data_IF_949290583465
#
_entry.id   IF_949290583465
#
_cell.length_a   1.000
_cell.length_b   1.000
_cell.length_c   1.000
_cell.angle_alpha   90.00
_cell.angle_beta   90.00
_cell.angle_gamma   90.00
#
_symmetry.space_group_name_H-M   'P 1'
#
loop_
_entity.id
_entity.type
_entity.pdbx_description
1 polymer ?
#
# COMPACT_ATOMS: atom_id res chain seq x y z
N UNK A 1 -7.67 -26.14 5.29
CA UNK A 1 -7.15 -26.90 3.95
C UNK A 1 -8.96 -27.54 3.96
N UNK A 2 -9.83 -27.38 4.24
CA UNK A 2 -10.80 -27.97 4.17
C UNK A 2 -11.93 -27.42 3.36
N UNK A 3 -11.42 -26.04 3.09
CA UNK A 3 -13.01 -25.29 2.68
C UNK A 3 -12.45 -24.83 1.80
N UNK A 4 -11.07 -24.72 0.82
CA UNK A 4 -10.42 -24.52 -0.42
C UNK A 4 -10.69 -26.01 -1.27
N UNK A 5 -10.56 -25.72 -2.76
CA UNK A 5 -10.95 -26.88 -3.10
C UNK A 5 -11.27 -26.28 -5.15
N UNK A 6 -10.62 -26.92 -5.70
CA UNK A 6 -11.45 -26.78 -6.88
C UNK A 6 -12.65 -25.68 -7.05
N UNK A 7 -12.71 -24.83 -7.96
CA UNK A 7 -13.63 -24.38 -8.41
C UNK A 7 -15.03 -24.78 -9.01
N UNK A 8 -16.15 -24.49 -8.98
CA UNK A 8 -17.28 -25.51 -9.08
C UNK A 8 -17.66 -26.55 -8.63
N UNK A 9 -16.62 -26.96 -7.47
CA UNK A 9 -17.02 -27.88 -6.52
C UNK A 9 -17.83 -27.83 -5.54
N UNK A 10 -18.35 -28.35 -4.67
CA UNK A 10 -19.18 -28.07 -3.73
C UNK A 10 -18.84 -28.31 -2.11
N UNK A 11 -19.13 -27.84 -0.92
CA UNK A 11 -18.30 -28.20 0.20
C UNK A 11 -19.73 -27.80 1.24
N UNK A 12 -20.10 -28.73 1.78
CA UNK A 12 -21.12 -28.49 3.25
C UNK A 12 -20.45 -28.17 4.68
N UNK A 13 -21.25 -27.09 5.02
CA UNK A 13 -20.64 -26.37 6.14
C UNK A 13 -21.91 -26.57 7.36
N UNK A 14 -21.38 -27.17 8.35
CA UNK A 14 -21.83 -27.40 9.85
C UNK A 14 -21.97 -26.00 10.50
N UNK A 15 -22.68 -24.66 10.66
CA UNK A 15 -22.24 -23.39 11.52
C UNK A 15 -23.05 -23.33 12.49
N UNK A 16 -22.72 -23.57 14.12
CA UNK A 16 -23.06 -23.46 15.31
C UNK A 16 -23.37 -21.43 14.85
N UNK A 17 -24.27 -21.31 15.46
CA UNK A 17 -24.85 -19.95 15.88
C UNK A 17 -25.19 -19.77 16.99
N UNK A 18 -24.97 -18.10 17.51
CA UNK A 18 -25.22 -18.24 19.31
C UNK A 18 -26.69 -18.09 19.07
N UNK A 19 -27.20 -18.50 19.88
CA UNK A 19 -28.71 -18.24 20.36
C UNK A 19 -29.88 -19.17 19.37
N UNK A 20 -28.77 -20.29 18.64
CA UNK A 20 -29.44 -21.56 18.08
C UNK A 20 -29.03 -22.90 18.59
N UNK A 21 -30.01 -23.50 19.13
CA UNK A 21 -29.50 -24.81 19.41
C UNK A 21 -29.04 -25.66 18.10
N UNK A 22 -29.88 -25.53 17.36
CA UNK A 22 -29.26 -26.45 15.98
C UNK A 22 -28.09 -26.10 14.62
N UNK A 23 -27.52 -27.00 14.37
CA UNK A 23 -26.79 -26.66 13.76
C UNK A 23 -26.97 -26.42 12.09
N UNK A 24 -27.05 -24.83 11.75
CA UNK A 24 -27.20 -24.92 10.29
C UNK A 24 -26.55 -25.12 9.11
N UNK A 25 -27.22 -26.25 8.05
CA UNK A 25 -26.43 -26.77 7.13
C UNK A 25 -25.89 -25.69 5.89
N UNK A 26 -25.26 -25.63 5.74
CA UNK A 26 -24.87 -24.43 3.99
C UNK A 26 -24.38 -25.58 3.20
N UNK A 27 -24.92 -25.29 1.82
CA UNK A 27 -24.02 -25.88 0.83
C UNK A 27 -23.32 -24.98 -0.03
N UNK A 28 -22.18 -25.13 -0.11
CA UNK A 28 -21.46 -23.53 -0.71
C UNK A 28 -20.88 -24.03 -2.03
N UNK A 29 -20.95 -23.66 -3.24
CA UNK A 29 -20.10 -23.73 -4.74
C UNK A 29 -19.11 -22.81 -4.63
N UNK A 30 -17.92 -23.41 -4.49
CA UNK A 30 -16.83 -23.20 -4.67
C UNK A 30 -16.57 -21.90 -5.70
N UNK A 31 -15.92 -20.75 -5.74
CA UNK A 31 -15.72 -19.68 -6.92
C UNK A 31 -14.25 -19.00 -6.31
N UNK A 32 -13.91 -18.11 -7.60
CA UNK A 32 -13.38 -17.58 -7.57
C UNK A 32 -13.60 -16.14 -6.22
N UNK A 33 -13.09 -15.70 -5.59
CA UNK A 33 -13.56 -14.94 -4.43
C UNK A 33 -12.67 -13.53 -4.83
N UNK A 34 -13.40 -12.32 -5.39
CA UNK A 34 -12.44 -11.21 -6.73
C UNK A 34 -12.00 -10.49 -5.03
N UNK A 35 -11.05 -10.20 -4.87
CA UNK A 35 -10.21 -9.33 -4.39
C UNK A 35 -9.72 -8.23 -4.84
N UNK A 36 -10.89 -7.15 -4.20
CA UNK A 36 -11.01 -6.01 -4.00
C UNK A 36 -9.71 -4.77 -3.79
N UNK A 37 -9.38 -4.24 -4.77
CA UNK A 37 -7.93 -3.04 -4.61
C UNK A 37 -8.21 -1.90 -3.67
N UNK A 38 -9.44 -1.24 -4.66
CA UNK A 38 -9.79 -0.02 -4.15
C UNK A 38 -11.13 -0.06 -3.10
N UNK A 39 -10.42 0.25 -2.17
CA UNK A 39 -11.55 0.01 -0.63
C UNK A 39 -12.49 1.11 -0.62
N UNK A 40 -11.67 2.12 -1.26
CA UNK A 40 -12.75 3.77 -1.02
C UNK A 40 -12.47 4.50 -1.85
N UNK A 41 -13.80 5.40 -2.76
CA UNK A 41 -13.90 6.13 -3.72
C UNK A 41 -14.74 7.15 -3.06
N UNK A 42 -14.62 8.60 -3.42
CA UNK A 42 -15.40 9.87 -3.07
C UNK A 42 -14.67 10.94 -2.96
N UNK A 43 -15.67 11.85 -3.32
CA UNK A 43 -15.47 13.48 -3.53
C UNK A 43 -15.20 13.77 -2.13
N UNK A 44 -14.48 14.95 -2.05
CA UNK A 44 -14.21 15.95 -0.99
C UNK A 44 -14.39 17.41 -1.34
N UNK A 45 -15.76 17.93 -1.45
CA UNK A 45 -15.80 19.34 -1.36
C UNK A 45 -14.30 20.14 -0.60
N UNK A 46 -14.16 21.01 -1.43
CA UNK A 46 -13.67 22.01 -0.93
C UNK A 46 -14.93 23.53 -0.40
N UNK A 47 -14.04 24.19 0.40
CA UNK A 47 -14.59 25.64 0.73
C UNK A 47 -14.84 26.56 -0.32
N UNK A 48 -13.62 26.27 -1.49
CA UNK A 48 -14.31 27.06 -2.60
C UNK A 48 -14.76 26.32 -3.51
N UNK A 49 -15.09 25.33 -3.23
CA UNK A 49 -16.40 24.97 -4.18
C UNK A 49 -15.39 23.86 -5.55
N UNK A 50 -14.04 23.76 -5.03
CA UNK A 50 -13.42 22.93 -6.08
C UNK A 50 -13.89 21.42 -5.52
N UNK A 51 -13.71 19.96 -6.40
CA UNK A 51 -14.13 18.25 -5.90
C UNK A 51 -12.61 17.81 -6.13
N UNK A 52 -12.33 17.28 -4.83
CA UNK A 52 -10.91 16.62 -4.85
C UNK A 52 -11.63 15.18 -4.81
N UNK A 53 -11.23 14.13 -5.62
CA UNK A 53 -11.38 13.03 -5.50
C UNK A 53 -9.89 12.14 -4.86
N UNK A 54 -10.61 11.22 -3.57
CA UNK A 54 -10.14 10.38 -2.95
C UNK A 54 -10.34 8.73 -3.23
N UNK A 55 -9.03 8.07 -3.52
CA UNK A 55 -9.13 6.73 -3.78
C UNK A 55 -8.25 6.40 -2.71
N UNK A 56 -8.62 5.18 -1.98
CA UNK A 56 -7.70 4.50 -1.22
C UNK A 56 -6.97 3.13 -1.66
N UNK A 57 -6.16 2.81 -1.81
CA UNK A 57 -5.94 1.72 -2.43
C UNK A 57 -5.35 1.02 -0.55
N UNK A 58 -5.56 -0.49 -0.77
CA UNK A 58 -5.54 -1.16 0.07
C UNK A 58 -4.05 -2.28 0.06
N UNK A 59 -4.03 -2.50 -1.42
CA UNK A 59 -2.84 -3.65 -1.69
C UNK A 59 -2.77 -3.53 -3.73
N UNK A 60 -1.50 -3.78 -3.72
CA UNK A 60 -1.75 -3.93 -5.22
C UNK A 60 -1.83 -5.54 -5.80
N UNK A 61 -2.94 -5.70 -5.93
CA UNK A 61 -3.84 -7.22 -6.70
C UNK A 61 -3.57 -6.82 -7.81
N UNK A 62 -4.00 -8.30 -8.75
CA UNK A 62 -3.62 -8.01 -10.71
C UNK A 62 -5.19 -7.45 -11.14
N UNK A 63 -5.52 -7.26 -10.50
CA UNK A 63 -6.86 -6.33 -10.94
C UNK A 63 -6.61 -4.49 -10.65
N UNK A 64 -5.80 -4.42 -9.84
CA UNK A 64 -5.86 -3.02 -9.05
C UNK A 64 -5.75 -1.93 -10.42
N UNK A 65 -5.25 -1.89 -11.60
CA UNK A 65 -4.74 -0.75 -12.25
C UNK A 65 -6.07 -0.26 -12.76
N UNK A 66 -7.12 -1.83 -13.11
CA UNK A 66 -8.31 -1.81 -13.67
C UNK A 66 -9.32 -0.64 -13.00
N UNK A 67 -9.50 -1.48 -11.21
CA UNK A 67 -10.23 -0.76 -10.43
C UNK A 67 -9.85 0.78 -10.08
N UNK A 68 -8.66 1.23 -9.99
CA UNK A 68 -8.21 1.95 -9.65
C UNK A 68 -8.28 2.92 -10.50
N UNK A 69 -8.09 3.01 -12.30
CA UNK A 69 -8.64 4.06 -13.47
C UNK A 69 -9.99 4.05 -13.61
N UNK A 70 -11.01 3.03 -13.43
CA UNK A 70 -12.49 3.10 -13.14
C UNK A 70 -13.00 4.10 -11.81
N UNK A 71 -12.21 3.99 -11.19
CA UNK A 71 -12.30 5.18 -9.93
C UNK A 71 -11.99 6.56 -10.40
N UNK A 72 -11.01 6.37 -10.74
CA UNK A 72 -10.61 7.99 -11.10
C UNK A 72 -11.30 8.70 -12.55
N UNK A 73 -11.60 7.76 -13.23
CA UNK A 73 -12.78 8.03 -14.26
C UNK A 73 -13.88 8.50 -13.86
N UNK A 74 -14.34 7.76 -12.92
CA UNK A 74 -15.90 8.15 -11.95
C UNK A 74 -16.14 9.40 -11.45
N UNK A 75 -14.58 9.49 -10.48
CA UNK A 75 -14.52 10.94 -9.64
C UNK A 75 -14.06 12.00 -10.74
N UNK A 76 -13.52 12.20 -12.04
CA UNK A 76 -13.57 13.10 -13.22
C UNK A 76 -14.91 13.31 -13.26
N UNK A 77 -15.85 12.11 -13.87
CA UNK A 77 -16.85 12.70 -14.31
C UNK A 77 -17.92 13.53 -13.11
N UNK A 78 -17.54 13.21 -11.85
CA UNK A 78 -18.14 13.66 -10.96
C UNK A 78 -17.67 15.63 -10.61
N UNK A 79 -16.42 15.42 -11.34
CA UNK A 79 -16.23 17.12 -11.25
C UNK A 79 -14.63 16.97 -10.55
N UNK A 80 -13.83 15.97 -10.24
CA UNK A 80 -12.93 16.00 -9.54
C UNK A 80 -11.61 16.44 -10.46
N UNK A 81 -11.08 17.56 -10.17
CA UNK A 81 -9.90 18.44 -10.52
C UNK A 81 -8.55 18.04 -10.13
N UNK A 82 -8.65 17.31 -8.92
CA UNK A 82 -7.38 16.43 -8.56
C UNK A 82 -7.42 15.40 -7.11
N UNK A 83 -6.66 14.88 -7.18
CA UNK A 83 -6.94 13.72 -6.44
C UNK A 83 -5.79 13.13 -4.91
N UNK A 84 -6.61 12.46 -4.37
CA UNK A 84 -5.72 11.89 -3.12
C UNK A 84 -5.47 10.52 -3.67
N UNK A 85 -4.28 9.92 -3.37
CA UNK A 85 -4.33 8.55 -4.08
C UNK A 85 -3.65 8.00 -2.11
N UNK A 86 -5.04 7.21 -1.77
CA UNK A 86 -4.10 6.89 -0.30
C UNK A 86 -3.54 5.75 0.18
N UNK A 87 -2.41 5.48 0.48
CA UNK A 87 -1.63 3.99 0.61
C UNK A 87 -1.28 3.96 1.93
N UNK A 88 -1.71 4.45 3.05
CA UNK A 88 -1.45 3.89 4.17
C UNK A 88 -1.90 2.91 4.56
N UNK A 89 -1.12 1.77 5.16
CA UNK A 89 -1.33 0.28 5.65
C UNK A 89 -1.29 -0.46 4.28
N UNK A 90 -1.03 0.43 3.17
CA UNK A 90 -0.98 -1.01 1.90
C UNK A 90 0.91 -1.53 2.06
N UNK A 91 0.54 -2.95 2.22
CA UNK A 91 2.34 -3.36 1.95
C UNK A 91 2.52 -4.11 0.97
N UNK A 92 2.27 -3.20 -0.57
CA UNK A 92 2.59 -3.30 -1.80
C UNK A 92 1.82 -4.51 -2.29
N UNK A 93 2.40 -5.07 -3.54
CA UNK A 93 2.06 -6.19 -4.44
C UNK A 93 2.67 -6.10 -5.96
N UNK A 94 2.35 -6.57 -6.55
CA UNK A 94 2.37 -6.56 -7.96
C UNK A 94 2.83 -5.45 -8.59
N UNK A 95 4.15 -4.71 -8.92
CA UNK A 95 4.95 -4.29 -9.74
C UNK A 95 4.83 -3.62 -11.17
N UNK A 96 4.44 -4.34 -11.55
CA UNK A 96 3.26 -4.11 -12.91
C UNK A 96 2.18 -3.29 -12.93
N UNK A 97 1.04 -3.24 -11.87
CA UNK A 97 0.01 -2.15 -11.93
C UNK A 97 0.40 -1.30 -10.87
N UNK A 98 1.68 -1.20 -9.91
CA UNK A 98 1.72 0.29 -9.89
C UNK A 98 2.62 0.92 -10.73
N UNK A 99 3.32 0.22 -12.05
CA UNK A 99 3.92 0.93 -13.07
C UNK A 99 2.86 1.49 -14.25
N UNK A 100 1.62 0.69 -14.28
CA UNK A 100 0.85 1.15 -14.90
C UNK A 100 -0.06 2.41 -14.29
N UNK A 101 -0.62 2.46 -12.93
CA UNK A 101 -0.98 3.46 -12.53
C UNK A 101 -0.23 4.77 -12.06
N UNK A 102 1.10 4.60 -11.88
CA UNK A 102 2.01 5.95 -12.07
C UNK A 102 2.10 6.34 -13.46
N UNK A 103 2.02 5.76 -14.40
CA UNK A 103 1.64 5.64 -15.84
C UNK A 103 0.65 6.92 -16.34
N UNK A 104 -0.05 6.86 -15.43
CA UNK A 104 -1.50 8.20 -15.29
C UNK A 104 -0.69 9.52 -15.09
N UNK A 105 0.08 9.18 -14.56
CA UNK A 105 0.14 10.68 -14.08
C UNK A 105 1.53 11.56 -14.63
N UNK A 106 1.86 10.21 -15.13
CA UNK A 106 3.68 10.55 -15.46
C UNK A 106 3.61 11.08 -17.03
N UNK A 107 4.85 12.32 -17.33
CA UNK A 107 4.86 12.79 -19.22
C UNK A 107 5.65 11.18 -19.51
N UNK A 108 5.99 11.11 -20.56
CA UNK A 108 6.16 10.40 -22.09
C UNK A 108 7.90 10.51 -21.53
N UNK A 109 8.36 9.79 -20.91
CA UNK A 109 9.90 9.35 -21.02
C UNK A 109 10.09 9.46 -19.31
N UNK A 110 9.45 10.14 -18.70
CA UNK A 110 9.87 10.37 -17.33
C UNK A 110 10.10 8.62 -16.82
N UNK A 111 10.98 8.27 -15.66
CA UNK A 111 11.09 7.42 -14.87
C UNK A 111 10.15 7.22 -14.21
N UNK A 112 9.78 6.01 -13.58
CA UNK A 112 8.94 5.22 -12.66
C UNK A 112 9.59 4.44 -12.04
N UNK A 113 10.24 3.90 -11.90
CA UNK A 113 11.50 2.67 -11.60
C UNK A 113 12.13 2.04 -12.26
N UNK A 114 13.39 1.71 -11.98
CA UNK A 114 14.98 0.68 -12.26
C UNK A 114 15.04 -0.85 -10.92
N UNK A 115 15.25 -1.47 -11.50
CA UNK A 115 15.63 -2.44 -10.82
C UNK A 115 17.02 -2.69 -11.38
N UNK A 116 18.18 -3.41 -10.67
CA UNK A 116 19.31 -3.85 -11.01
C UNK A 116 19.36 -5.20 -9.81
N UNK A 117 19.69 -6.27 -10.29
CA UNK A 117 20.61 -7.39 -9.26
C UNK A 117 21.82 -7.74 -10.16
N UNK A 118 22.56 -8.45 -8.90
CA UNK A 118 23.64 -9.20 -9.57
C UNK A 118 23.76 -10.03 -10.55
N UNK A 119 22.57 -10.88 -10.42
CA UNK A 119 22.60 -11.93 -11.78
C UNK A 119 21.25 -11.78 -13.29
N UNK A 120 21.09 -10.37 -12.67
CA UNK A 120 19.58 -9.97 -13.31
C UNK A 120 20.26 -8.73 -14.23
N UNK A 121 19.54 -8.62 -15.22
CA UNK A 121 20.02 -7.05 -16.21
C UNK A 121 19.06 -6.12 -15.81
N UNK A 122 19.59 -4.77 -15.43
CA UNK A 122 19.24 -3.45 -15.25
C UNK A 122 17.59 -3.48 -16.27
N UNK A 123 16.76 -3.37 -15.48
CA UNK A 123 15.20 -3.06 -16.17
C UNK A 123 14.98 -1.77 -15.60
N UNK A 124 13.97 -1.33 -16.86
CA UNK A 124 13.65 0.37 -16.50
C UNK A 124 12.23 0.40 -16.92
N UNK A 125 11.05 0.74 -16.17
CA UNK A 125 9.92 1.18 -16.74
C UNK A 125 9.90 2.50 -16.89
N UNK A 126 9.71 3.21 -17.67
CA UNK A 126 9.11 4.78 -18.16
C UNK A 126 7.92 5.18 -18.54
N UNK A 127 7.48 6.14 -18.28
CA UNK A 127 5.90 6.78 -18.67
C UNK A 127 5.98 6.60 -20.64
N UNK A 128 4.59 6.44 -20.67
CA UNK A 128 4.64 6.04 -22.21
C UNK A 128 3.87 7.64 -22.79
N UNK A 129 3.39 8.52 -21.88
CA UNK A 129 2.86 9.52 -22.54
C UNK A 129 1.39 9.53 -22.52
N UNK A 130 1.10 8.37 -22.72
CA UNK A 130 -0.55 8.43 -22.49
C UNK A 130 -1.39 8.63 -21.71
N UNK A 131 -1.01 8.64 -20.49
CA UNK A 131 -1.39 8.72 -18.94
C UNK A 131 -2.74 10.47 -18.93
N UNK A 132 -3.93 9.72 -18.47
CA UNK A 132 -5.31 10.94 -18.63
C UNK A 132 -4.93 11.96 -17.67
N UNK A 133 -4.38 11.52 -16.31
CA UNK A 133 -4.34 12.81 -15.23
C UNK A 133 -2.86 13.35 -14.97
N UNK A 134 -2.21 13.06 -16.32
CA UNK A 134 -0.79 14.57 -16.42
C UNK A 134 -0.82 15.30 -16.03
N UNK A 135 -2.07 16.57 -16.20
CA UNK A 135 -2.56 17.69 -15.64
C UNK A 135 -2.95 18.10 -14.40
N UNK A 136 -3.65 17.16 -13.60
CA UNK A 136 -4.31 17.02 -12.53
C UNK A 136 -3.02 17.01 -11.11
N UNK A 137 -3.57 17.74 -10.51
CA UNK A 137 -2.59 17.73 -8.69
C UNK A 137 -2.50 16.22 -7.96
N UNK A 138 -2.02 16.12 -7.79
CA UNK A 138 -2.07 14.21 -7.31
C UNK A 138 -1.22 14.95 -5.89
N UNK A 139 -1.99 14.71 -4.70
CA UNK A 139 -1.33 13.72 -3.52
C UNK A 139 -1.17 12.77 -3.40
N UNK A 140 -0.53 11.76 -2.81
CA UNK A 140 -0.44 10.43 -2.15
C UNK A 140 0.10 10.55 -0.48
N UNK A 141 -0.58 9.68 -0.14
CA UNK A 141 -0.86 9.77 1.57
C UNK A 141 -0.24 8.31 1.60
N UNK A 142 0.98 8.43 2.56
CA UNK A 142 1.73 7.35 3.36
C UNK A 142 1.93 6.78 4.75
N UNK A 143 2.37 5.67 4.98
CA UNK A 143 2.69 5.77 6.46
C UNK A 143 3.80 4.53 6.31
N UNK A 144 4.36 4.25 7.74
CA UNK A 144 5.03 3.51 8.45
C UNK A 144 4.99 1.83 8.10
N UNK A 145 3.91 1.46 7.28
CA UNK A 145 3.26 0.25 6.54
C UNK A 145 2.88 0.43 5.14
N UNK A 146 3.35 1.43 4.67
CA UNK A 146 3.28 1.33 3.44
C UNK A 146 4.62 0.93 2.27
N UNK A 147 4.53 -0.45 1.76
CA UNK A 147 5.74 -0.59 1.32
C UNK A 147 5.72 -1.52 -0.16
N UNK A 148 7.23 -1.68 -0.65
CA UNK A 148 7.22 -2.10 -1.95
C UNK A 148 6.41 -1.57 -3.21
N UNK A 149 5.45 -1.43 -3.95
CA UNK A 149 4.61 -0.94 -4.83
C UNK A 149 4.13 0.23 -4.08
N UNK A 150 3.87 0.36 -2.99
CA UNK A 150 3.30 1.72 -2.52
C UNK A 150 4.61 2.52 -2.36
N UNK A 151 5.67 2.13 -2.40
CA UNK A 151 6.89 2.82 -2.36
C UNK A 151 7.61 3.28 -4.01
N UNK A 152 7.07 2.68 -4.58
CA UNK A 152 7.67 1.90 -6.23
C UNK A 152 6.47 3.67 -6.23
N UNK A 153 5.21 3.82 -6.63
CA UNK A 153 4.61 4.56 -6.48
C UNK A 153 4.54 6.22 -5.83
N UNK A 154 5.06 6.68 -4.66
CA UNK A 154 5.18 7.32 -3.98
C UNK A 154 6.42 8.14 -4.33
N UNK A 155 7.51 7.44 -4.40
CA UNK A 155 8.88 7.43 -4.79
C UNK A 155 8.61 8.18 -6.41
N UNK A 156 8.11 7.58 -7.33
CA UNK A 156 8.11 7.91 -9.10
C UNK A 156 7.22 9.14 -8.63
N UNK A 157 6.22 9.22 -7.60
CA UNK A 157 5.31 10.63 -7.97
C UNK A 157 6.64 12.16 -7.29
N UNK A 158 7.26 11.72 -6.42
CA UNK A 158 7.85 12.44 -5.24
C UNK A 158 9.36 12.66 -6.29
N UNK A 159 10.07 11.86 -7.10
CA UNK A 159 11.51 12.00 -7.65
C UNK A 159 10.79 13.16 -8.89
N UNK A 160 10.12 12.66 -9.41
CA UNK A 160 9.60 13.14 -10.68
C UNK A 160 9.12 14.57 -10.21
N UNK A 161 8.86 15.36 -9.52
CA UNK A 161 7.97 16.45 -8.82
C UNK A 161 6.82 16.73 -9.19
N UNK A 162 5.90 15.59 -9.31
CA UNK A 162 4.22 15.28 -10.12
C UNK A 162 3.75 15.40 -9.04
N UNK A 163 3.80 16.02 -7.73
CA UNK A 163 3.21 15.59 -6.38
C UNK A 163 3.37 16.12 -5.72
N UNK A 164 3.02 15.55 -4.31
CA UNK A 164 3.22 15.97 -2.55
C UNK A 164 2.72 14.71 -2.23
N UNK A 165 4.09 14.30 -1.16
CA UNK A 165 3.58 13.45 -0.24
C UNK A 165 3.73 13.65 0.97
N UNK A 166 2.55 12.96 1.46
CA UNK A 166 2.06 13.38 3.50
C UNK A 166 1.93 12.36 3.76
N UNK A 167 2.63 12.45 5.12
CA UNK A 167 2.19 11.45 5.86
C UNK A 167 3.95 11.28 6.99
N UNK A 168 4.19 9.67 7.10
CA UNK A 168 5.40 9.13 7.73
C UNK A 168 6.14 8.68 6.72
N UNK A 169 7.53 8.70 7.20
CA UNK A 169 8.09 7.49 6.86
C UNK A 169 7.54 6.44 6.17
N UNK A 170 8.04 5.58 4.68
CA UNK A 170 7.38 4.01 4.63
C UNK A 170 8.35 3.28 5.10
N UNK A 171 8.09 1.86 4.98
CA UNK A 171 8.56 1.31 5.49
C UNK A 171 10.15 0.52 5.06
N UNK A 172 10.41 1.04 3.38
CA UNK A 172 11.89 0.86 3.43
C UNK A 172 12.26 -0.94 2.24
N UNK A 173 11.11 -1.23 2.11
CA UNK A 173 11.34 -2.83 1.40
C UNK A 173 10.95 -2.44 -0.47
N UNK A 174 12.70 -2.45 -0.56
CA UNK A 174 12.92 -2.31 -2.02
C UNK A 174 13.88 -3.27 -2.44
N UNK A 175 13.36 -4.76 -2.12
CA UNK A 175 13.20 -5.85 -2.89
C UNK A 175 12.81 -6.38 -4.17
N UNK A 176 13.23 -6.62 -5.07
CA UNK A 176 12.35 -7.83 -6.09
C UNK A 176 12.44 -9.29 -6.03
N UNK A 177 11.21 -9.84 -5.51
CA UNK A 177 11.29 -11.05 -5.42
C UNK A 177 10.61 -12.08 -6.72
N UNK A 178 11.90 -13.31 -6.53
CA UNK A 178 10.90 -13.96 -7.95
C UNK A 178 10.54 -15.11 -7.03
N UNK A 179 9.61 -16.07 -7.37
CA UNK A 179 9.08 -17.52 -6.96
C UNK A 179 9.69 -17.99 -8.05
N UNK A 180 10.52 -19.23 -7.84
CA UNK A 180 10.85 -20.21 -8.58
C UNK A 180 9.76 -21.81 -8.12
N UNK A 181 9.14 -22.46 -8.83
CA UNK A 181 8.25 -23.60 -8.71
C UNK A 181 9.32 -24.70 -8.76
N UNK A 182 9.07 -25.78 -7.76
CA UNK A 182 9.74 -27.09 -7.49
C UNK A 182 8.94 -27.62 -8.41
N UNK A 183 9.71 -29.14 -8.62
CA UNK A 183 8.75 -30.50 -9.44
C UNK A 183 7.91 -30.86 -8.37
N UNK A 184 8.05 -30.99 -6.77
CA UNK A 184 7.24 -31.40 -6.03
C UNK A 184 6.11 -30.50 -5.90
N UNK A 185 5.84 -29.34 -6.23
CA UNK A 185 4.70 -28.43 -5.99
C UNK A 185 5.00 -27.06 -5.37
N UNK A 186 6.01 -27.35 -4.32
CA UNK A 186 6.80 -26.82 -3.39
C UNK A 186 6.92 -25.16 -4.05
N UNK A 187 7.78 -24.48 -3.69
CA UNK A 187 8.22 -22.87 -4.36
C UNK A 187 8.98 -22.61 -3.52
N UNK A 188 10.30 -21.88 -3.89
CA UNK A 188 10.99 -20.67 -3.51
C UNK A 188 10.96 -19.58 -4.07
N UNK A 189 10.84 -18.54 -2.80
CA UNK A 189 10.49 -17.03 -3.03
C UNK A 189 12.28 -16.70 -3.06
N UNK A 190 12.69 -16.32 -3.65
CA UNK A 190 13.89 -15.63 -3.94
C UNK A 190 14.49 -14.27 -4.30
N UNK A 191 15.10 -13.43 -3.74
CA UNK A 191 15.71 -12.18 -3.63
C UNK A 191 16.34 -11.81 -4.80
N UNK A 192 16.07 -11.32 -6.23
CA UNK A 192 16.53 -11.40 -7.27
C UNK A 192 17.59 -9.77 -7.69
N UNK A 193 16.81 -8.76 -7.29
CA UNK A 193 17.03 -7.47 -7.47
C UNK A 193 16.97 -6.67 -6.71
N UNK A 194 17.29 -5.65 -6.27
CA UNK A 194 16.92 -3.57 -5.52
C UNK A 194 15.78 -3.22 -6.67
N UNK A 195 14.92 -2.35 -5.91
CA UNK A 195 14.54 -1.21 -6.84
C UNK A 195 14.82 -0.08 -6.32
N UNK A 196 15.07 0.80 -7.16
CA UNK A 196 15.31 2.06 -7.47
C UNK A 196 14.35 3.08 -8.12
N UNK A 197 14.50 4.39 -7.00
CA UNK A 197 13.14 5.52 -7.51
C UNK A 197 13.76 5.87 -8.50
N UNK A 198 13.29 6.84 -9.48
CA UNK A 198 14.13 8.04 -10.47
C UNK A 198 15.21 8.77 -10.07
N UNK A 199 15.15 9.11 -8.79
CA UNK A 199 16.64 9.34 -8.39
C UNK A 199 17.47 9.28 -8.17
N UNK A 200 17.57 7.77 -8.33
CA UNK A 200 18.66 6.93 -7.87
C UNK A 200 18.73 6.11 -6.56
N UNK A 201 17.96 6.80 -6.01
CA UNK A 201 18.03 5.80 -4.73
C UNK A 201 17.56 4.31 -4.10
N UNK A 202 18.05 3.89 -3.30
CA UNK A 202 17.69 2.29 -2.92
C UNK A 202 16.49 2.86 -1.71
N UNK A 203 15.39 2.39 -1.80
CA UNK A 203 14.98 2.79 -0.50
C UNK A 203 14.78 1.58 0.32
N UNK A 204 15.26 0.58 -0.04
CA UNK A 204 15.91 -0.95 0.96
C UNK A 204 16.18 -0.50 2.03
N UNK A 205 15.71 -0.49 3.11
CA UNK A 205 16.52 -0.38 4.70
C UNK A 205 18.03 -1.65 4.59
N UNK A 206 18.16 -1.21 5.88
CA UNK A 206 19.72 -1.83 5.75
C UNK A 206 18.90 -3.41 6.11
N UNK A 207 19.87 -4.29 5.90
CA UNK A 207 19.41 -5.72 5.73
C UNK A 207 20.96 -6.85 5.80
N UNK A 208 21.48 -7.54 6.96
CA UNK A 208 22.70 -7.94 7.11
C UNK A 208 21.85 -10.11 7.16
N UNK A 209 22.69 -10.24 5.88
CA UNK A 209 22.66 -12.61 6.52
C UNK A 209 22.56 -12.07 7.99
N UNK A 210 21.53 -12.92 8.28
CA UNK A 210 21.53 -13.75 9.97
C UNK A 210 20.96 -12.81 10.68
N UNK A 211 20.80 -11.57 10.72
CA UNK A 211 19.97 -10.24 11.41
C UNK A 211 18.62 -10.28 10.90
N UNK A 212 17.70 -11.39 10.71
CA UNK A 212 16.47 -11.24 10.51
C UNK A 212 15.56 -10.69 11.27
N UNK A 213 15.87 -11.16 12.79
CA UNK A 213 15.47 -10.76 13.71
C UNK A 213 15.45 -8.90 13.90
N UNK A 214 16.75 -8.42 14.18
CA UNK A 214 16.56 -6.59 13.74
C UNK A 214 16.31 -6.04 12.58
N UNK A 215 15.75 -7.42 11.62
CA UNK A 215 15.72 -6.56 9.92
C UNK A 215 13.70 -5.92 10.35
N UNK A 216 13.12 -7.46 11.14
CA UNK A 216 11.22 -7.61 11.95
C UNK A 216 11.20 -6.07 12.87
N UNK A 217 12.03 -6.05 13.84
CA UNK A 217 12.20 -5.52 15.10
C UNK A 217 12.28 -3.48 14.48
N UNK A 218 13.10 -3.63 13.56
CA UNK A 218 13.44 -2.33 13.48
C UNK A 218 12.42 -0.85 12.81
N UNK A 219 11.59 -1.89 13.18
CA UNK A 219 10.10 -0.99 12.87
C UNK A 219 9.10 -0.63 14.58
N UNK A 220 9.92 -1.43 15.51
CA UNK A 220 9.40 -1.04 16.91
C UNK A 220 9.94 -0.06 16.97
N UNK A 221 11.77 -0.33 16.65
CA UNK A 221 12.51 0.74 16.86
C UNK A 221 12.48 1.97 16.39
N UNK A 222 12.02 2.30 15.27
CA UNK A 222 11.47 3.62 15.20
C UNK A 222 10.19 3.96 15.87
N UNK A 223 9.15 3.13 16.28
CA UNK A 223 8.62 3.39 17.20
C UNK A 223 8.93 4.13 18.63
N UNK A 224 9.50 2.99 19.00
CA UNK A 224 10.07 3.41 20.12
C UNK A 224 11.10 5.10 20.70
N UNK A 225 12.16 5.28 19.34
CA UNK A 225 12.60 6.60 19.04
C UNK A 225 11.99 7.50 19.14
N UNK A 226 10.48 7.48 18.63
CA UNK A 226 9.42 8.36 18.57
C UNK A 226 9.42 9.05 17.14
N UNK A 227 9.92 8.66 16.15
CA UNK A 227 10.03 8.84 14.82
C UNK A 227 8.74 8.73 13.92
N UNK A 228 7.37 7.80 14.67
CA UNK A 228 5.82 7.63 13.93
C UNK A 228 5.26 9.08 14.96
N UNK A 229 5.73 9.71 15.61
CA UNK A 229 5.15 11.20 16.02
C UNK A 229 5.84 12.49 15.98
N UNK A 230 7.31 12.66 15.77
CA UNK A 230 8.37 13.82 15.30
C UNK A 230 9.43 13.23 14.08
N UNK A 231 9.02 14.76 13.09
CA UNK A 231 9.83 14.23 12.11
C UNK A 231 11.51 14.29 12.91
N UNK A 232 12.17 15.29 13.39
CA UNK A 232 12.76 15.23 14.27
C UNK A 232 14.15 14.05 14.70
N UNK A 233 12.44 13.11 14.79
CA UNK A 233 13.47 11.76 15.55
C UNK A 233 13.45 10.75 14.27
N UNK A 234 13.56 11.23 13.05
CA UNK A 234 13.92 10.12 12.03
C UNK A 234 14.97 10.00 11.57
N UNK A 235 15.68 8.84 11.68
CA UNK A 235 16.99 8.57 11.69
C UNK A 235 17.87 7.90 10.17
N UNK A 236 18.46 8.31 9.00
CA UNK A 236 18.71 7.23 8.41
C UNK A 236 20.30 7.08 8.25
N UNK A 237 20.35 5.97 7.97
CA UNK A 237 22.05 4.58 8.24
C UNK A 237 22.34 5.29 6.26
N UNK A 238 21.58 5.62 5.63
CA UNK A 238 22.40 6.53 4.33
C UNK A 238 22.02 7.84 4.47
N UNK A 239 23.02 8.72 4.27
CA UNK A 239 23.42 9.89 4.00
C UNK A 239 23.85 10.83 2.60
N UNK A 240 23.83 9.89 2.11
CA UNK A 240 24.29 10.46 0.21
C UNK A 240 22.49 10.95 0.32
N UNK A 241 22.37 11.74 -0.54
CA UNK A 241 21.68 12.92 -0.97
C UNK A 241 21.90 12.76 -2.32
N UNK A 242 20.29 12.51 -2.61
CA UNK A 242 19.41 12.25 -3.81
C UNK A 242 19.09 13.42 -4.62
N UNK A 243 18.79 13.94 -5.44
CA UNK A 243 17.77 15.21 -5.99
C UNK A 243 16.96 14.77 -6.73
N UNK A 244 15.50 15.46 -6.44
CA UNK A 244 14.35 14.99 -7.57
C UNK A 244 14.64 15.83 -9.28
N UNK A 245 13.84 15.32 -10.00
CA UNK A 245 13.91 16.56 -11.12
C UNK A 245 14.27 17.68 -11.03
N UNK A 246 13.41 18.54 -10.40
CA UNK A 246 13.73 19.74 -10.48
C UNK A 246 14.92 20.40 -9.19
N UNK A 247 15.63 19.37 -8.82
CA UNK A 247 16.30 19.47 -7.76
C UNK A 247 16.64 19.83 -6.10
N UNK A 248 15.32 19.03 -5.87
CA UNK A 248 14.58 19.31 -4.30
C UNK A 248 15.47 18.00 -3.83
N UNK A 249 15.88 18.13 -2.62
CA UNK A 249 16.93 17.10 -1.62
C UNK A 249 15.80 15.74 -1.69
N UNK A 250 16.30 14.77 -1.46
CA UNK A 250 15.46 13.45 -1.18
C UNK A 250 16.77 12.60 -0.19
N UNK A 251 16.06 11.70 1.00
CA UNK A 251 17.01 10.88 1.21
C UNK A 251 16.78 9.49 0.80
N UNK A 252 17.65 8.69 0.79
CA UNK A 252 17.73 7.11 0.43
C UNK A 252 17.70 6.29 2.00
N UNK A 253 17.85 4.79 1.52
CA UNK A 253 18.34 3.66 2.31
C UNK A 253 17.44 3.90 3.75
N UNK A 254 16.29 3.27 3.44
CA UNK A 254 15.39 3.30 4.61
C UNK A 254 13.72 4.27 4.43
N UNK A 255 13.38 3.39 3.18
CA UNK A 255 11.86 4.14 2.60
C UNK A 255 11.75 5.34 2.21
N UNK A 256 10.58 6.09 1.92
CA UNK A 256 9.84 6.91 1.29
C UNK A 256 10.20 8.52 2.14
N UNK A 257 10.61 9.35 2.61
CA UNK A 257 10.56 10.27 3.43
C UNK A 257 9.54 11.47 2.64
N UNK A 258 8.45 11.36 3.37
CA UNK A 258 7.30 12.70 2.53
C UNK A 258 7.52 13.66 2.51
N UNK A 259 6.96 14.67 2.20
CA UNK A 259 7.60 16.20 1.90
C UNK A 259 6.43 16.90 3.05
N UNK A 260 6.01 16.50 3.65
CA UNK A 260 4.85 16.66 4.55
C UNK A 260 5.34 15.92 6.10
N UNK A 261 4.91 15.94 6.38
CA UNK A 261 5.04 15.27 7.95
C UNK A 261 3.80 15.46 8.23
N UNK A 262 3.37 14.46 9.10
CA UNK A 262 2.28 14.04 9.71
C UNK A 262 2.36 13.19 10.76
N UNK A 263 2.63 13.72 11.85
CA UNK A 263 2.69 12.46 13.13
C UNK A 263 1.48 11.57 13.52
N UNK A 264 1.59 10.56 14.09
CA UNK A 264 0.48 9.95 14.52
C UNK A 264 -0.08 10.38 15.40
N UNK A 265 -1.70 10.41 15.34
CA UNK A 265 -2.38 11.49 16.66
C UNK A 265 -2.64 10.07 17.40
N UNK A 266 -2.00 10.31 18.49
CA UNK A 266 -2.15 9.61 19.75
C UNK A 266 -3.49 10.04 21.07
N UNK A 267 -4.04 10.82 20.72
CA UNK A 267 -5.65 11.75 21.30
C UNK A 267 -6.39 10.86 21.40
N UNK A 268 -6.26 9.81 20.61
CA UNK A 268 -7.66 8.53 21.01
C UNK A 268 -6.78 7.89 21.43
N UNK A 269 -5.59 7.19 22.10
CA UNK A 269 -5.04 6.04 22.31
C UNK A 269 -5.49 6.95 24.32
N UNK A 270 -6.32 6.56 24.69
CA UNK A 270 -6.78 6.57 25.88
C UNK A 270 -6.26 5.04 26.71
N UNK A 271 -6.19 5.08 28.11
CA UNK A 271 -5.81 3.62 28.80
C UNK A 271 -7.25 2.75 28.52
N UNK A 272 -8.37 3.54 28.39
CA UNK A 272 -9.70 3.42 28.50
C UNK A 272 -9.78 2.63 27.00
N UNK A 273 -9.43 3.44 25.61
CA UNK A 273 -9.44 2.75 24.26
C UNK A 273 -8.63 1.66 24.38
N UNK A 274 -7.41 1.80 24.77
CA UNK A 274 -6.52 0.57 24.76
C UNK A 274 -7.45 -1.01 25.00
N UNK A 275 -7.47 -0.76 26.24
CA UNK A 275 -8.61 -1.88 26.82
C UNK A 275 -9.78 -2.47 26.14
N UNK A 276 -10.28 -1.53 25.60
CA UNK A 276 -11.68 -1.76 24.50
C UNK A 276 -11.13 -2.37 23.76
N UNK A 277 -10.32 -2.12 22.90
CA UNK A 277 -9.52 -2.39 21.77
C UNK A 277 -8.56 -3.95 21.57
N UNK A 278 -7.85 -3.44 22.70
CA UNK A 278 -6.97 -4.51 23.29
C UNK A 278 -7.79 -6.04 23.39
N UNK A 279 -8.92 -6.34 24.06
CA UNK A 279 -10.20 -6.86 24.32
C UNK A 279 -11.12 -7.03 23.18
N UNK A 280 -10.94 -6.44 21.91
CA UNK A 280 -12.09 -6.57 20.77
C UNK A 280 -13.13 -6.62 21.53
N UNK A 281 -13.81 -5.53 22.21
CA UNK A 281 -15.05 -5.23 23.14
C UNK A 281 -16.07 -4.43 21.71
N UNK A 282 -15.20 -3.51 20.60
CA UNK A 282 -16.42 -3.50 19.78
C UNK A 282 -16.52 -3.90 18.50
N UNK A 283 -15.59 -5.26 18.11
CA UNK A 283 -15.78 -6.25 17.43
C UNK A 283 -16.58 -7.01 18.05
N UNK A 284 -16.79 -7.21 19.12
CA UNK A 284 -18.03 -8.38 19.90
C UNK A 284 -18.86 -8.33 20.28
N UNK A 285 -19.22 -6.42 20.31
CA UNK A 285 -20.66 -5.32 20.22
C UNK A 285 -20.94 -5.35 18.57
N UNK A 286 -20.33 -5.05 17.87
CA UNK A 286 -20.91 -5.06 16.25
C UNK A 286 -21.38 -6.26 16.09
N UNK A 287 -20.44 -7.88 16.15
CA UNK A 287 -20.91 -9.03 15.91
C UNK A 287 -22.52 -9.30 16.57
N UNK A 288 -22.91 -9.01 17.68
CA UNK A 288 -23.97 -9.18 18.37
C UNK A 288 -24.89 -7.90 18.34
N UNK A 289 -24.96 -6.73 17.44
CA UNK A 289 -25.52 -5.88 16.93
C UNK A 289 -25.67 -6.40 15.60
N UNK A 290 -25.02 -6.82 15.03
CA UNK A 290 -25.27 -7.15 13.57
C UNK A 290 -26.03 -8.32 13.81
N UNK A 291 -26.24 -9.75 14.46
CA UNK A 291 -26.69 -10.98 15.08
C UNK A 291 -28.35 -10.51 15.41
N UNK A 292 -28.52 -9.85 15.72
CA UNK A 292 -29.94 -8.75 16.84
C UNK A 292 -31.01 -8.27 15.81
N UNK A 293 -29.91 -7.45 14.63
CA UNK A 293 -30.12 -6.83 13.40
C UNK A 293 -30.45 -7.31 12.29
N UNK A 294 -30.36 -8.24 11.98
CA UNK A 294 -29.91 -8.83 10.55
C UNK A 294 -31.19 -8.75 9.43
N UNK A 295 -32.18 -8.19 10.16
CA UNK A 295 -33.46 -7.85 8.86
C UNK A 295 -33.76 -6.29 8.86
N UNK A 296 -32.61 -5.63 9.29
CA UNK A 296 -32.52 -4.36 8.76
C UNK A 296 -31.51 -3.92 8.09
#
# INVERSE_FOLDING_TARGET
>A
HTLRGPKETTVKLGVKRSGNSDILNFTITRGDIPVHSVDAKFIIPTKQGDKIGFVRISRFAENTYLEFISALAQLKSQGATSYIIDLRENTGGYMDQVILMVNEFLHRGDMIVYSEGRAIERYEATANGIGRFQKEKVVVLIDDFSASASEIFAGAIQDNDRGTIIGRRSFGKGLVQQQIPLDDGSAVRLTVARYYTPSGRCIQKPYKMGEQYNYEMELLDRYEHGEFFSQDSVHFTDTTTYYTKNGRKVMGGGGIMPDIFVGRDTTLYTPYFNIVSNLAYTYQFAYQYTDRHRQE
#
